data_IF_025957587637
#
_entry.id   IF_025957587637
#
_cell.length_a   1.000
_cell.length_b   1.000
_cell.length_c   1.000
_cell.angle_alpha   90.00
_cell.angle_beta   90.00
_cell.angle_gamma   90.00
#
_symmetry.space_group_name_H-M   'P 1'
#
loop_
_entity.id
_entity.type
_entity.pdbx_description
1 polymer ?
#
# COMPACT_ATOMS: atom_id res chain seq x y z
N UNK A 1 -20.58 -11.33 -4.59
CA UNK A 1 -19.03 -12.38 -5.02
C UNK A 1 -18.57 -11.36 -4.33
N UNK A 2 -17.17 -11.72 -4.07
CA UNK A 2 -15.94 -11.80 -3.37
C UNK A 2 -14.75 -11.28 -4.68
N UNK A 3 -13.90 -10.65 -4.57
CA UNK A 3 -12.31 -10.00 -5.47
C UNK A 3 -12.61 -11.97 -6.05
N UNK A 4 -11.42 -11.74 -6.72
CA UNK A 4 -10.83 -13.15 -7.41
C UNK A 4 -9.05 -12.94 -6.85
N UNK A 5 -8.71 -14.19 -6.88
CA UNK A 5 -7.51 -14.32 -6.43
C UNK A 5 -6.05 -15.48 -7.23
N UNK A 6 -5.53 -15.48 -7.17
CA UNK A 6 -4.58 -16.72 -7.78
C UNK A 6 -3.40 -16.94 -6.67
N UNK A 7 -2.63 -17.79 -6.27
CA UNK A 7 -1.10 -18.19 -5.65
C UNK A 7 -0.67 -19.25 -7.09
N UNK A 8 -0.95 -18.55 -8.51
CA UNK A 8 -0.21 -19.20 -9.20
C UNK A 8 1.57 -18.68 -9.33
N UNK A 9 2.26 -19.07 -8.88
CA UNK A 9 3.72 -18.52 -8.88
C UNK A 9 3.94 -18.06 -10.17
N UNK A 10 3.66 -18.19 -11.61
CA UNK A 10 3.80 -17.49 -12.90
C UNK A 10 2.59 -16.10 -13.03
N UNK A 11 1.72 -16.37 -12.62
CA UNK A 11 0.73 -14.60 -12.60
C UNK A 11 1.04 -13.51 -11.52
N UNK A 12 1.39 -14.57 -10.23
CA UNK A 12 1.73 -13.54 -9.12
C UNK A 12 3.44 -13.10 -9.22
N UNK A 13 4.37 -14.12 -10.09
CA UNK A 13 5.66 -13.28 -10.49
C UNK A 13 5.14 -12.44 -11.22
N UNK A 14 4.73 -12.69 -12.66
CA UNK A 14 4.37 -11.33 -13.44
C UNK A 14 3.97 -9.91 -12.34
N UNK A 15 2.73 -9.97 -11.84
CA UNK A 15 2.14 -9.03 -10.77
C UNK A 15 3.21 -8.43 -10.09
N UNK A 16 3.99 -9.45 -9.23
CA UNK A 16 5.05 -8.69 -8.15
C UNK A 16 6.33 -8.00 -8.99
N UNK A 17 6.43 -8.20 -10.37
CA UNK A 17 7.34 -7.39 -10.87
C UNK A 17 6.49 -5.79 -11.29
N UNK A 18 5.84 -5.87 -11.25
CA UNK A 18 4.93 -4.99 -11.66
C UNK A 18 4.51 -4.13 -10.28
N UNK A 19 4.35 -4.91 -9.41
CA UNK A 19 4.37 -3.88 -8.19
C UNK A 19 5.60 -3.31 -7.76
N UNK A 20 6.47 -4.01 -7.51
CA UNK A 20 8.13 -3.94 -7.41
C UNK A 20 8.40 -1.91 -8.64
N UNK A 21 8.37 -2.79 -9.83
CA UNK A 21 8.09 -1.44 -10.69
C UNK A 21 7.88 -0.01 -10.05
N UNK A 22 6.17 -0.18 -9.78
CA UNK A 22 5.10 0.90 -9.57
C UNK A 22 5.86 1.44 -8.32
N UNK A 23 5.87 0.54 -7.18
CA UNK A 23 6.68 1.27 -5.73
C UNK A 23 7.40 1.50 -5.92
N UNK A 24 8.62 1.36 -6.91
CA UNK A 24 9.77 2.21 -7.07
C UNK A 24 9.48 3.13 -7.80
N UNK A 25 8.89 3.34 -8.79
CA UNK A 25 8.56 4.85 -9.45
C UNK A 25 7.89 5.77 -8.57
N UNK A 26 6.88 5.51 -7.67
CA UNK A 26 6.21 6.09 -6.80
C UNK A 26 7.59 7.19 -5.67
N UNK A 27 8.63 5.71 -5.23
CA UNK A 27 9.30 6.68 -4.68
C UNK A 27 10.45 7.64 -4.54
N UNK A 28 10.46 7.44 -6.22
CA UNK A 28 11.74 7.73 -7.30
C UNK A 28 11.18 9.26 -7.90
N UNK A 29 9.87 9.59 -7.78
CA UNK A 29 8.80 10.61 -8.48
C UNK A 29 8.67 11.58 -7.53
N UNK A 30 9.32 12.54 -7.66
CA UNK A 30 9.47 13.76 -6.02
C UNK A 30 8.26 13.75 -5.65
N UNK A 31 7.25 14.28 -6.39
CA UNK A 31 5.78 14.48 -6.07
C UNK A 31 4.90 13.58 -5.49
N UNK A 32 5.02 12.35 -6.16
CA UNK A 32 4.50 11.38 -5.86
C UNK A 32 5.05 10.90 -4.19
N UNK A 33 6.25 10.88 -4.32
CA UNK A 33 7.17 10.45 -3.08
C UNK A 33 6.83 11.19 -1.42
N UNK A 34 6.46 12.80 -2.49
CA UNK A 34 6.11 13.84 -1.52
C UNK A 34 5.14 13.50 -0.42
N UNK A 35 3.73 13.37 -1.30
CA UNK A 35 2.36 12.93 -0.97
C UNK A 35 2.46 11.86 0.25
N UNK A 36 3.52 11.04 -0.07
CA UNK A 36 3.31 9.80 0.89
C UNK A 36 4.32 10.41 1.80
N UNK A 37 5.55 11.26 1.74
CA UNK A 37 5.85 11.91 3.44
C UNK A 37 5.50 12.88 3.98
N UNK A 38 4.54 13.58 3.88
CA UNK A 38 3.81 14.04 4.00
C UNK A 38 2.50 13.09 5.21
N UNK A 39 2.32 12.77 4.78
CA UNK A 39 1.10 11.71 5.59
C UNK A 39 1.85 10.85 6.62
N UNK A 40 3.40 10.16 6.66
CA UNK A 40 4.10 10.09 7.57
C UNK A 40 3.79 10.42 8.62
N UNK A 41 4.06 10.00 10.05
CA UNK A 41 4.41 10.35 11.57
C UNK A 41 5.14 9.76 12.03
N UNK A 42 6.42 10.62 11.71
CA UNK A 42 7.88 10.31 12.47
C UNK A 42 7.68 10.06 14.26
N UNK A 43 7.54 9.18 14.70
CA UNK A 43 8.25 9.09 16.22
C UNK A 43 6.57 9.28 16.93
N UNK A 44 6.98 8.90 18.07
CA UNK A 44 5.45 8.33 19.52
C UNK A 44 4.77 9.96 19.30
N UNK A 45 5.64 10.97 19.36
CA UNK A 45 4.97 13.06 19.17
C UNK A 45 4.33 12.91 18.70
N UNK A 46 4.54 12.53 16.94
CA UNK A 46 3.95 13.23 15.47
C UNK A 46 2.56 12.24 15.49
N UNK A 47 2.57 10.65 16.15
CA UNK A 47 1.78 10.07 16.16
C UNK A 47 0.66 10.13 16.67
N UNK A 48 0.69 10.77 18.23
CA UNK A 48 0.33 10.69 19.00
C UNK A 48 -0.69 12.20 18.49
N UNK A 49 -0.11 12.75 18.36
CA UNK A 49 -1.06 14.57 17.77
C UNK A 49 -1.32 14.19 16.58
N UNK A 50 -1.27 13.23 15.48
CA UNK A 50 -2.55 13.41 14.29
C UNK A 50 -1.84 11.29 14.30
N UNK A 51 -3.12 10.77 14.99
CA UNK A 51 -3.12 9.39 14.85
C UNK A 51 -3.66 8.93 13.71
N UNK A 52 -3.30 9.28 12.32
CA UNK A 52 -3.52 9.13 10.73
C UNK A 52 -2.34 8.75 10.44
N UNK A 53 -2.25 8.14 8.73
CA UNK A 53 -1.18 8.27 8.14
C UNK A 53 -0.40 7.14 8.41
N UNK A 54 0.74 7.10 7.60
CA UNK A 54 1.87 5.85 8.14
C UNK A 54 3.04 6.48 9.23
N UNK A 55 2.20 5.45 10.33
CA UNK A 55 3.22 5.42 11.96
C UNK A 55 4.71 4.89 11.31
N UNK A 56 5.62 5.74 11.32
CA UNK A 56 7.22 5.24 11.44
C UNK A 56 7.17 5.30 13.19
N UNK A 57 7.16 4.39 13.85
CA UNK A 57 7.73 4.36 15.20
C UNK A 57 8.94 2.93 15.88
N UNK A 58 9.46 2.84 16.56
CA UNK A 58 9.89 1.84 17.47
C UNK A 58 11.57 2.56 17.94
N UNK A 59 12.31 1.76 18.66
CA UNK A 59 13.56 2.23 19.08
C UNK A 59 14.58 3.18 17.60
N UNK A 60 14.53 2.73 16.68
CA UNK A 60 15.44 3.05 15.89
C UNK A 60 15.37 4.67 15.01
N UNK A 61 13.49 4.55 14.90
CA UNK A 61 12.86 5.67 14.43
C UNK A 61 12.63 7.16 15.36
N UNK A 62 12.94 6.80 16.72
CA UNK A 62 13.36 7.03 17.67
C UNK A 62 14.28 7.79 17.87
N UNK A 63 15.31 7.04 17.74
CA UNK A 63 16.98 7.39 17.79
C UNK A 63 17.48 8.33 16.50
N UNK A 64 16.69 7.72 15.34
CA UNK A 64 17.06 8.56 14.08
C UNK A 64 16.34 9.80 13.89
N UNK A 65 15.24 9.78 14.55
CA UNK A 65 14.55 10.98 14.73
C UNK A 65 15.52 12.30 15.58
N UNK A 66 15.70 12.05 16.77
CA UNK A 66 16.36 12.65 17.77
C UNK A 66 17.95 13.22 17.04
N UNK A 67 18.54 12.27 16.40
CA UNK A 67 19.96 12.60 15.57
C UNK A 67 19.92 13.36 14.52
N UNK A 68 18.78 13.67 13.99
CA UNK A 68 17.94 14.95 12.36
C UNK A 68 18.47 14.02 11.69
N UNK A 69 18.25 12.61 11.56
CA UNK A 69 18.95 11.10 10.22
C UNK A 69 17.75 10.71 10.08
N UNK A 70 16.63 11.11 10.50
CA UNK A 70 15.13 10.47 10.22
C UNK A 70 13.90 11.59 10.30
N UNK A 71 13.79 12.94 9.05
CA UNK A 71 12.74 13.41 9.12
C UNK A 71 12.44 13.50 7.17
N UNK A 72 11.71 14.14 7.33
CA UNK A 72 10.62 14.19 6.06
C UNK A 72 11.77 14.79 5.01
N UNK A 73 12.88 15.86 5.16
CA UNK A 73 13.80 15.70 4.26
C UNK A 73 14.80 14.90 3.73
N UNK A 74 15.27 13.94 4.57
CA UNK A 74 15.81 12.75 4.45
C UNK A 74 14.92 11.98 3.69
N UNK A 75 13.60 11.67 4.22
CA UNK A 75 12.68 10.63 3.69
C UNK A 75 12.45 11.05 2.22
N UNK A 76 12.32 12.55 2.24
CA UNK A 76 11.57 12.85 0.43
C UNK A 76 12.86 12.83 -0.51
N UNK A 77 14.58 12.78 0.03
CA UNK A 77 15.92 12.96 -0.77
C UNK A 77 15.77 11.23 -1.02
N UNK A 78 15.59 11.10 -2.31
CA UNK A 78 16.05 9.40 -3.02
C UNK A 78 17.02 9.55 -2.45
N UNK A 79 18.50 10.17 -2.42
CA UNK A 79 19.40 9.54 -2.51
C UNK A 79 20.26 9.47 -0.59
N UNK A 80 19.26 10.03 -0.19
CA UNK A 80 19.74 10.06 1.96
C UNK A 80 19.64 8.46 1.87
N UNK A 81 20.15 8.05 3.05
CA UNK A 81 20.47 6.67 3.61
C UNK A 81 18.84 6.39 3.94
N UNK A 82 18.20 7.60 4.43
CA UNK A 82 16.35 6.68 4.99
C UNK A 82 15.66 6.57 4.11
N UNK A 83 15.94 7.02 2.95
CA UNK A 83 15.28 6.61 1.27
C UNK A 83 15.35 5.32 0.99
N UNK A 84 17.20 5.30 0.98
CA UNK A 84 16.96 4.03 0.64
C UNK A 84 16.90 3.28 1.29
N UNK A 85 16.86 2.72 2.54
CA UNK A 85 16.65 1.53 3.57
C UNK A 85 15.13 1.82 3.61
N UNK A 86 14.34 2.58 3.61
CA UNK A 86 12.64 2.56 3.07
C UNK A 86 12.44 1.89 1.74
N UNK A 87 13.21 2.22 0.72
CA UNK A 87 13.27 1.68 -0.63
C UNK A 87 13.30 -0.08 -0.04
N UNK A 88 14.51 -0.47 0.36
CA UNK A 88 14.91 -1.90 0.17
C UNK A 88 13.84 -2.65 1.49
N UNK A 89 13.43 -2.30 2.25
CA UNK A 89 12.95 -2.30 3.42
C UNK A 89 11.09 -2.92 2.82
N UNK A 90 10.48 -1.84 1.92
CA UNK A 90 9.29 -2.22 1.13
C UNK A 90 9.90 -3.50 -0.27
N UNK A 91 10.48 -2.74 -0.68
CA UNK A 91 11.30 -4.21 -1.57
C UNK A 91 11.21 -5.99 -1.49
N UNK A 92 11.95 -5.92 -0.37
CA UNK A 92 11.59 -6.87 0.53
C UNK A 92 10.62 -7.38 1.27
N UNK A 93 9.46 -6.60 1.09
CA UNK A 93 8.30 -6.72 1.81
C UNK A 93 6.98 -7.62 0.03
N UNK A 94 7.67 -6.52 -0.53
CA UNK A 94 6.67 -6.87 -1.76
C UNK A 94 7.30 -7.97 -2.90
N UNK A 95 8.45 -7.93 -2.14
CA UNK A 95 9.22 -9.47 -2.81
C UNK A 95 8.84 -10.70 -2.06
N UNK A 96 8.18 -10.55 -1.21
CA UNK A 96 7.82 -12.06 -0.17
C UNK A 96 6.14 -12.45 -0.99
N UNK A 97 5.76 -11.68 -1.90
CA UNK A 97 3.82 -12.01 -2.77
C UNK A 97 3.88 -13.25 -2.48
N UNK A 98 2.93 -14.56 -1.87
CA UNK A 98 2.99 -15.40 -2.17
C UNK A 98 1.78 -15.53 -3.05
N UNK A 99 0.40 -15.17 -3.07
CA UNK A 99 -0.88 -15.13 -3.08
C UNK A 99 -1.18 -13.50 -3.23
N UNK A 100 -2.13 -13.29 -4.57
CA UNK A 100 -2.75 -11.71 -4.83
C UNK A 100 -4.44 -12.31 -4.68
N UNK A 101 -4.68 -10.93 -4.44
CA UNK A 101 -6.42 -10.76 -4.31
C UNK A 101 -6.47 -9.46 -4.93
N UNK A 102 -7.57 -9.58 -5.94
CA UNK A 102 -7.99 -8.10 -6.10
C UNK A 102 -9.72 -8.25 -6.65
N UNK A 103 -9.89 -6.98 -7.05
CA UNK A 103 -11.43 -6.72 -7.38
C UNK A 103 -11.14 -5.94 -8.40
N UNK A 104 -12.12 -6.29 -9.67
CA UNK A 104 -12.52 -5.58 -10.51
C UNK A 104 -13.80 -5.32 -10.77
N UNK A 105 -14.46 -3.96 -11.12
CA UNK A 105 -15.42 -3.79 -11.40
C UNK A 105 -15.53 -3.48 -12.77
N UNK A 106 -16.99 -3.31 -12.99
CA UNK A 106 -17.46 -3.09 -14.39
C UNK A 106 -17.69 -1.86 -15.65
N UNK A 107 -17.00 -0.49 -14.21
CA UNK A 107 -16.76 0.59 -14.86
C UNK A 107 -15.89 1.38 -13.00
N UNK A 108 -14.99 2.67 -13.63
CA UNK A 108 -14.67 3.12 -12.51
C UNK A 108 -15.38 4.73 -11.73
N UNK A 109 -16.84 3.92 -12.06
CA UNK A 109 -17.96 5.05 -10.89
C UNK A 109 -17.68 5.36 -9.64
N UNK A 110 -18.17 6.14 -9.16
CA UNK A 110 -18.36 6.49 -8.08
C UNK A 110 -19.06 5.60 -6.84
N UNK A 111 -19.73 5.05 -7.63
CA UNK A 111 -20.70 3.83 -6.47
C UNK A 111 -20.03 2.49 -6.53
N UNK A 112 -18.55 2.50 -8.42
CA UNK A 112 -17.92 0.86 -8.29
C UNK A 112 -17.11 1.28 -7.59
N UNK A 113 -16.38 2.07 -6.92
CA UNK A 113 -15.24 2.35 -5.79
C UNK A 113 -15.66 1.97 -4.50
N UNK A 114 -16.97 2.79 -3.98
CA UNK A 114 -17.34 2.43 -3.03
C UNK A 114 -17.67 0.99 -2.89
N UNK A 115 -18.26 0.18 -4.14
CA UNK A 115 -18.77 -1.20 -3.54
C UNK A 115 -17.28 -2.19 -3.34
N UNK A 116 -16.38 -1.85 -4.21
CA UNK A 116 -15.16 -2.40 -4.36
C UNK A 116 -14.60 -2.07 -2.64
N UNK A 117 -14.66 -1.00 -2.27
CA UNK A 117 -14.43 -0.65 -0.91
C UNK A 117 -14.78 -1.74 0.15
N UNK A 118 -16.49 -1.42 -0.03
CA UNK A 118 -17.36 -2.55 0.68
C UNK A 118 -16.97 -4.18 0.71
N UNK A 119 -16.48 -4.75 -0.62
CA UNK A 119 -15.92 -6.05 -0.63
C UNK A 119 -14.74 -6.00 -0.33
N UNK A 120 -13.58 -5.55 -0.21
CA UNK A 120 -12.07 -5.44 0.30
C UNK A 120 -12.15 -5.78 1.79
N UNK A 121 -12.93 -4.96 2.46
CA UNK A 121 -13.38 -4.98 3.89
C UNK A 121 -14.11 -6.54 4.11
N UNK A 122 -14.89 -6.41 3.40
CA UNK A 122 -15.58 -7.96 4.17
C UNK A 122 -14.63 -9.12 3.32
N UNK A 123 -13.66 -8.89 2.59
CA UNK A 123 -12.78 -9.73 2.26
C UNK A 123 -11.71 -10.15 3.86
N UNK A 124 -11.18 -8.96 3.67
CA UNK A 124 -10.65 -9.03 4.50
C UNK A 124 -10.91 -9.13 5.99
N UNK A 125 -12.06 -9.07 6.24
CA UNK A 125 -12.71 -9.82 7.56
C UNK A 125 -12.80 -11.54 7.53
N UNK A 126 -12.94 -11.83 6.32
CA UNK A 126 -12.96 -13.15 6.42
C UNK A 126 -11.68 -13.93 5.97
N UNK A 127 -10.87 -13.12 5.87
CA UNK A 127 -9.15 -13.44 5.58
C UNK A 127 -8.56 -13.71 7.48
N UNK A 128 -9.04 -12.48 7.99
CA UNK A 128 -8.75 -12.46 9.23
C UNK A 128 -9.49 -13.56 10.17
N UNK A 129 -11.00 -13.91 9.22
CA UNK A 129 -11.59 -14.57 10.89
C UNK A 129 -10.52 -16.33 10.68
N UNK A 130 -10.00 -16.89 9.31
CA UNK A 130 -9.16 -17.84 8.79
C UNK A 130 -8.14 -17.97 8.93
N UNK A 131 -7.01 -16.50 9.96
CA UNK A 131 -6.09 -16.62 10.39
C UNK A 131 -4.87 -15.99 9.19
N UNK A 132 -5.64 -15.46 8.02
CA UNK A 132 -5.00 -14.80 7.12
C UNK A 132 -4.85 -13.58 7.35
N UNK A 133 -3.72 -12.44 6.84
CA UNK A 133 -3.66 -11.19 6.60
C UNK A 133 -3.45 -10.71 5.08
N UNK A 134 -4.68 -9.90 4.96
CA UNK A 134 -4.15 -8.71 3.84
C UNK A 134 -3.37 -7.23 3.51
N UNK A 135 -2.49 -7.50 2.76
CA UNK A 135 -2.20 -5.74 3.07
C UNK A 135 -2.25 -5.73 1.35
N UNK A 136 -3.18 -3.74 1.34
CA UNK A 136 -3.51 -3.70 0.21
C UNK A 136 -1.60 -3.20 -0.84
N UNK A 137 -1.73 -3.46 -1.56
CA UNK A 137 -0.56 -2.57 -2.88
C UNK A 137 -1.30 -2.15 -4.15
N UNK A 138 -1.57 -0.83 -3.50
CA UNK A 138 -2.31 -0.10 -4.77
C UNK A 138 -1.08 0.66 -5.65
N UNK A 139 0.34 0.53 -5.81
CA UNK A 139 1.52 1.42 -6.21
C UNK A 139 0.79 1.58 -7.42
N UNK A 140 0.84 -0.01 -8.37
CA UNK A 140 0.37 -0.17 -9.68
C UNK A 140 -1.14 0.05 -10.36
N UNK A 141 -1.89 0.59 -9.42
CA UNK A 141 -3.27 0.98 -9.77
C UNK A 141 -3.26 2.72 -9.66
N UNK A 142 -2.39 3.22 -9.31
CA UNK A 142 -2.27 5.00 -9.42
C UNK A 142 -2.73 5.24 -11.00
N UNK A 143 -3.30 6.68 -10.70
CA UNK A 143 -3.36 7.02 -12.35
C UNK A 143 -2.87 8.60 -12.69
N UNK A 144 -1.52 8.65 -12.25
CA UNK A 144 -0.41 9.47 -12.47
C UNK A 144 0.33 8.94 -14.24
N UNK A 145 1.23 10.01 -14.71
CA UNK A 145 1.44 9.66 -15.83
C UNK A 145 2.97 8.44 -15.52
N UNK A 146 3.72 8.94 -14.63
CA UNK A 146 5.06 7.68 -14.47
C UNK A 146 4.70 6.11 -14.47
N UNK A 147 3.14 5.84 -13.63
CA UNK A 147 3.00 4.47 -13.21
C UNK A 147 2.11 3.92 -14.88
N UNK A 148 1.44 4.97 -15.32
CA UNK A 148 1.06 4.63 -16.51
C UNK A 148 0.68 2.89 -16.79
N UNK A 149 2.36 2.87 -17.21
CA UNK A 149 2.84 1.74 -17.98
C UNK A 149 2.41 0.23 -17.06
N UNK A 150 2.72 0.07 -15.72
CA UNK A 150 2.66 -1.15 -14.48
C UNK A 150 0.62 -1.10 -14.46
N UNK A 151 -0.03 0.24 -14.15
CA UNK A 151 -1.47 0.32 -14.46
C UNK A 151 -1.91 -0.50 -15.56
N UNK A 152 -1.15 -0.52 -16.81
CA UNK A 152 -1.60 -1.02 -17.89
C UNK A 152 -1.34 -2.41 -18.11
N UNK A 153 -0.53 -2.67 -17.36
CA UNK A 153 0.07 -4.18 -17.56
C UNK A 153 -0.89 -5.11 -16.15
N UNK A 154 -0.88 -4.46 -15.31
CA UNK A 154 -1.91 -5.28 -14.36
C UNK A 154 -3.21 -5.21 -14.64
N UNK A 155 -3.63 -4.34 -15.40
CA UNK A 155 -5.40 -4.87 -15.75
C UNK A 155 -5.16 -5.59 -16.81
N UNK A 156 -4.04 -5.47 -17.82
CA UNK A 156 -4.21 -6.59 -18.90
C UNK A 156 -3.34 -7.86 -17.80
N UNK A 157 -2.85 -8.31 -17.16
CA UNK A 157 -2.68 -9.34 -16.69
C UNK A 157 -3.46 -10.24 -15.80
N UNK A 158 -4.37 -9.25 -15.26
CA UNK A 158 -5.58 -9.44 -14.40
C UNK A 158 -6.67 -9.82 -15.45
N UNK A 159 -6.68 -9.41 -16.98
CA UNK A 159 -7.93 -9.78 -18.14
C UNK A 159 -8.79 -9.01 -17.56
N UNK A 160 -8.51 -7.90 -17.17
CA UNK A 160 -10.01 -6.42 -17.03
C UNK A 160 -10.19 -6.09 -18.59
N UNK A 161 -10.89 -6.50 -18.89
CA UNK A 161 -11.86 -5.62 -20.43
C UNK A 161 -11.77 -3.84 -20.78
N UNK A 162 -11.53 -3.67 -21.39
CA UNK A 162 -11.28 -2.08 -21.73
C UNK A 162 -12.67 -1.58 -21.07
N UNK A 163 -13.92 -1.74 -20.52
CA UNK A 163 -14.99 -0.55 -19.60
C UNK A 163 -14.28 -1.12 -18.53
N UNK A 164 -13.65 -2.35 -17.95
CA UNK A 164 -13.29 -2.75 -16.08
C UNK A 164 -12.07 -2.19 -15.87
N UNK A 165 -12.31 -2.11 -14.38
CA UNK A 165 -11.24 -1.69 -13.68
C UNK A 165 -10.77 -2.47 -12.62
N UNK A 166 -9.91 -2.36 -12.33
CA UNK A 166 -8.81 -3.19 -11.13
C UNK A 166 -8.76 -1.85 -10.02
N UNK A 167 -9.75 -2.41 -9.43
CA UNK A 167 -10.26 -1.22 -8.11
C UNK A 167 -8.99 -1.42 -6.90
N UNK A 168 -8.85 -2.81 -6.15
CA UNK A 168 -8.21 -3.07 -6.07
C UNK A 168 -7.16 -4.61 -5.92
N UNK A 169 -6.20 -4.43 -5.41
CA UNK A 169 -4.86 -5.44 -5.80
C UNK A 169 -4.27 -5.37 -3.79
N UNK A 170 -3.95 -6.68 -3.84
CA UNK A 170 -3.51 -6.67 -2.07
C UNK A 170 -2.64 -8.16 -2.14
N UNK A 171 -1.71 -8.09 -1.49
CA UNK A 171 -1.08 -9.31 -1.09
C UNK A 171 -2.56 -10.38 0.06
N UNK A 172 -2.52 -11.46 0.02
CA UNK A 172 -2.88 -12.53 0.97
C UNK A 172 -2.02 -13.67 1.78
N UNK A 173 -1.91 -13.76 3.22
CA UNK A 173 -1.23 -14.82 3.31
C UNK A 173 -0.69 -15.03 4.89
N UNK A 174 0.14 -15.46 5.48
CA UNK A 174 0.63 -15.62 7.00
C UNK A 174 1.61 -14.56 7.12
N UNK A 175 1.39 -13.62 7.49
CA UNK A 175 1.92 -12.57 8.39
C UNK A 175 1.88 -12.68 10.00
N UNK A 176 3.43 -11.97 10.78
CA UNK A 176 3.41 -11.34 12.11
C UNK A 176 1.88 -11.24 12.80
N UNK A 177 1.73 -11.15 13.54
CA UNK A 177 1.29 -10.13 14.88
C UNK A 177 1.19 -8.81 14.91
N UNK A 178 0.68 -8.65 14.54
CA UNK A 178 0.63 -6.82 14.80
C UNK A 178 -0.11 -5.79 15.26
N UNK A 179 0.15 -5.41 16.23
CA UNK A 179 -0.91 -4.41 16.79
C UNK A 179 -1.85 -3.43 16.32
N UNK A 180 -2.95 -2.90 16.61
CA UNK A 180 -3.58 -2.00 15.71
C UNK A 180 -2.68 -0.50 15.63
N UNK A 181 -2.89 -0.29 14.42
CA UNK A 181 -2.56 1.32 13.80
C UNK A 181 -3.35 2.18 14.66
N UNK A 182 -2.80 3.39 14.53
CA UNK A 182 -3.09 4.87 15.70
C UNK A 182 -4.44 4.86 14.83
N UNK A 183 -5.20 5.73 15.60
CA UNK A 183 -7.09 6.17 14.93
C UNK A 183 -6.99 7.20 16.12
N UNK A 184 -7.53 8.37 15.37
CA UNK A 184 -8.36 9.14 15.75
C UNK A 184 -9.91 8.60 16.87
N UNK A 185 -9.88 9.19 18.20
CA UNK A 185 -11.16 9.40 18.81
C UNK A 185 -12.39 9.45 18.18
N UNK A 186 -12.85 8.29 18.06
CA UNK A 186 -14.42 8.24 17.66
C UNK A 186 -15.27 9.81 17.68
N UNK A 187 -15.09 10.72 18.92
CA UNK A 187 -15.96 11.79 18.96
C UNK A 187 -15.26 12.95 18.40
N UNK A 188 -13.92 13.02 17.63
CA UNK A 188 -13.72 13.68 16.89
C UNK A 188 -13.99 13.65 15.75
N UNK A 189 -14.73 12.25 15.36
CA UNK A 189 -15.28 12.60 13.37
C UNK A 189 -16.50 12.19 13.93
N UNK A 190 -17.43 11.84 14.37
CA UNK A 190 -18.85 11.52 14.21
C UNK A 190 -19.07 13.03 14.51
N UNK A 191 -20.49 13.38 13.98
CA UNK A 191 -21.17 14.75 14.31
C UNK A 191 -22.78 14.25 14.89
#
# INVERSE_FOLDING_TARGET
AGGSYSADPDLVGKLREQILAAMDIEMTTPQANMESVELMRIGYDEIDANPDGISLSGPMIEAGKLAGQIDREHLSNINSKAAKFGREQLAETHGSIAALYWITTPANTRTDQIEAGRQYVRANLQANKIGLSMHPMSQSLQEYKEVAPQYKAVHKLLGAQKSERVQMLARIGHGPDIGPSPRWPLKSRLL
#
